data_IF_403839781501
#
_entry.id   IF_403839781501
#
_cell.length_a   1.000
_cell.length_b   1.000
_cell.length_c   1.000
_cell.angle_alpha   90.00
_cell.angle_beta   90.00
_cell.angle_gamma   90.00
#
_symmetry.space_group_name_H-M   'P 1'
#
loop_
_entity.id
_entity.type
_entity.pdbx_description
1 polymer ?
#
# COMPACT_ATOMS: atom_id res chain seq x y z
N UNK A 1 -8.53 -14.83 25.26
CA UNK A 1 -7.56 -13.95 25.25
C UNK A 1 -7.98 -12.57 25.41
N UNK A 2 -7.90 -12.01 26.46
CA UNK A 2 -9.04 -10.64 26.89
C UNK A 2 -7.94 -9.80 25.93
N UNK A 3 -9.06 -8.85 24.76
CA UNK A 3 -8.90 -7.49 24.25
C UNK A 3 -8.90 -6.96 25.73
N UNK A 4 -7.51 -6.19 26.11
CA UNK A 4 -7.48 -4.94 26.95
C UNK A 4 -7.92 -4.06 26.64
N UNK A 5 -9.19 -3.33 27.39
CA UNK A 5 -9.93 -2.24 26.85
C UNK A 5 -9.11 -0.93 26.96
N UNK A 6 -9.24 -0.40 25.85
CA UNK A 6 -8.17 1.00 25.56
C UNK A 6 -8.80 2.26 26.84
N UNK A 7 -7.73 2.34 27.28
CA UNK A 7 -8.34 3.73 28.09
C UNK A 7 -8.87 4.97 27.25
N UNK A 8 -9.94 5.99 27.88
CA UNK A 8 -10.37 6.93 27.23
C UNK A 8 -8.89 7.76 26.53
N UNK A 9 -8.05 8.10 27.77
CA UNK A 9 -6.98 8.72 26.85
C UNK A 9 -6.56 8.22 25.68
N UNK A 10 -6.15 6.46 25.06
CA UNK A 10 -5.66 6.27 24.50
C UNK A 10 -6.58 5.92 23.33
N UNK A 11 -7.44 6.11 23.48
CA UNK A 11 -8.41 6.17 22.32
C UNK A 11 -8.56 7.47 21.55
N UNK A 12 -8.22 8.97 22.04
CA UNK A 12 -8.52 10.24 21.93
C UNK A 12 -7.01 10.28 21.33
N UNK A 13 -6.28 9.88 21.74
CA UNK A 13 -4.83 9.68 20.90
C UNK A 13 -4.75 9.32 19.76
N UNK A 14 -5.06 8.43 19.77
CA UNK A 14 -5.24 7.21 18.45
C UNK A 14 -6.26 8.04 17.31
N UNK A 15 -7.28 8.51 17.80
CA UNK A 15 -8.19 9.23 16.83
C UNK A 15 -7.27 10.64 16.45
N UNK A 16 -6.62 11.72 17.35
CA UNK A 16 -5.72 12.06 17.21
C UNK A 16 -4.77 12.20 16.01
N UNK A 17 -3.61 10.77 16.34
CA UNK A 17 -3.03 10.36 15.03
C UNK A 17 -3.58 10.58 14.14
N UNK A 18 -4.90 9.69 14.09
CA UNK A 18 -5.36 9.59 12.79
C UNK A 18 -5.65 10.76 11.98
N UNK A 19 -7.00 11.73 12.65
CA UNK A 19 -6.79 13.10 11.99
C UNK A 19 -5.73 13.60 11.64
N UNK A 20 -4.04 13.92 12.13
CA UNK A 20 -3.05 14.35 11.63
C UNK A 20 -2.26 13.75 10.21
N UNK A 21 -2.95 12.21 10.47
CA UNK A 21 -2.28 11.38 9.45
C UNK A 21 -3.54 11.83 8.04
N UNK A 22 -4.39 11.56 8.13
CA UNK A 22 -5.54 12.54 6.98
C UNK A 22 -4.71 13.62 6.42
N UNK A 23 -4.88 14.73 7.24
CA UNK A 23 -4.39 15.72 6.61
C UNK A 23 -3.27 16.04 5.96
N UNK A 24 -2.45 15.25 6.73
CA UNK A 24 -0.86 14.95 6.18
C UNK A 24 -0.68 14.27 4.85
N UNK A 25 -1.89 13.41 4.40
CA UNK A 25 -2.15 12.72 3.10
C UNK A 25 -2.63 13.85 2.22
N UNK A 26 -3.49 14.25 2.25
CA UNK A 26 -4.41 15.37 1.34
C UNK A 26 -2.83 15.88 1.14
N UNK A 27 -2.08 16.81 2.13
CA UNK A 27 -1.31 18.13 1.61
C UNK A 27 0.02 17.36 0.52
N UNK A 28 0.02 16.22 1.48
CA UNK A 28 1.23 15.08 0.52
C UNK A 28 0.97 15.23 -0.76
N UNK A 29 -0.47 15.08 -0.87
CA UNK A 29 -0.66 14.67 -2.54
C UNK A 29 -1.10 16.02 -2.56
N UNK A 30 -1.40 16.94 -2.32
CA UNK A 30 -1.92 18.35 -3.25
C UNK A 30 -0.62 18.98 -3.18
N UNK A 31 0.37 19.50 -2.59
CA UNK A 31 1.58 19.93 -2.48
C UNK A 31 2.96 19.45 -2.60
N UNK A 32 2.61 18.23 -2.42
CA UNK A 32 4.23 17.22 -1.94
C UNK A 32 4.58 16.95 -0.99
N UNK A 33 5.19 16.18 -0.26
CA UNK A 33 5.84 15.69 0.50
C UNK A 33 6.94 16.90 1.11
N UNK A 34 7.59 16.97 0.10
CA UNK A 34 9.24 17.88 0.81
C UNK A 34 8.17 19.59 1.17
N UNK A 35 7.38 19.98 0.31
CA UNK A 35 6.37 20.81 0.58
C UNK A 35 5.69 21.42 1.82
N UNK A 36 5.65 20.57 2.03
CA UNK A 36 4.62 20.39 3.13
C UNK A 36 5.29 20.23 4.84
N UNK A 37 5.09 21.52 5.45
CA UNK A 37 6.11 21.50 6.69
C UNK A 37 4.64 20.65 7.50
N UNK A 38 5.31 20.63 9.09
CA UNK A 38 4.75 20.42 10.17
C UNK A 38 3.64 21.43 10.69
N UNK A 39 3.75 22.44 10.59
CA UNK A 39 3.18 23.75 10.73
C UNK A 39 1.81 23.67 9.94
N UNK A 40 2.04 23.07 8.71
CA UNK A 40 0.37 23.25 7.93
C UNK A 40 0.25 22.09 8.00
N UNK A 41 0.31 20.80 8.36
CA UNK A 41 -0.14 19.70 8.92
C UNK A 41 -1.11 19.79 9.86
N UNK A 42 0.06 21.02 11.31
CA UNK A 42 -0.96 20.89 12.68
C UNK A 42 -2.70 22.05 12.15
N UNK A 43 -2.22 22.86 11.50
CA UNK A 43 -3.08 23.84 10.89
C UNK A 43 -4.10 23.01 10.31
N UNK A 44 -4.04 22.42 9.81
CA UNK A 44 -5.12 20.92 8.64
C UNK A 44 -5.76 20.65 9.37
N UNK A 45 -4.94 19.53 10.24
CA UNK A 45 -6.05 18.73 11.49
C UNK A 45 -6.56 19.58 12.60
N UNK A 46 -6.58 20.46 12.75
CA UNK A 46 -7.28 21.45 13.87
C UNK A 46 -6.24 21.19 15.10
N UNK A 47 -4.61 20.91 14.91
CA UNK A 47 -4.16 20.80 16.63
C UNK A 47 -2.70 21.83 16.39
N UNK A 48 -2.53 22.10 17.81
CA UNK A 48 -0.84 23.26 17.66
C UNK A 48 -0.11 22.02 17.43
N UNK A 49 0.93 22.40 16.95
CA UNK A 49 2.36 21.91 16.12
C UNK A 49 2.92 21.20 17.29
N UNK A 50 2.82 21.53 18.06
CA UNK A 50 3.58 20.73 19.82
C UNK A 50 2.46 19.65 19.68
N UNK A 51 1.38 19.05 19.32
CA UNK A 51 1.02 18.27 19.19
C UNK A 51 1.07 17.39 18.77
N UNK A 52 1.52 17.96 17.10
CA UNK A 52 2.20 16.66 15.90
C UNK A 52 3.54 16.54 16.47
N UNK A 53 4.14 17.28 16.90
CA UNK A 53 5.42 16.84 17.23
C UNK A 53 5.69 15.63 18.54
N UNK A 54 4.96 15.97 19.42
CA UNK A 54 4.60 14.81 20.41
C UNK A 54 3.84 13.79 19.89
N UNK A 55 2.94 13.67 19.14
CA UNK A 55 2.00 12.37 18.58
C UNK A 55 3.15 11.17 17.25
N UNK A 56 4.03 12.19 16.65
CA UNK A 56 5.19 11.65 15.89
C UNK A 56 6.44 11.90 15.61
N UNK A 57 6.85 13.15 16.04
CA UNK A 57 8.08 13.62 15.73
C UNK A 57 8.65 14.07 14.78
N UNK A 58 8.49 13.33 13.30
CA UNK A 58 8.66 13.30 12.19
C UNK A 58 7.57 13.23 11.08
N UNK A 59 7.90 13.61 9.92
CA UNK A 59 6.83 13.71 8.36
C UNK A 59 6.76 12.26 8.41
N UNK A 60 8.31 11.61 8.31
CA UNK A 60 8.60 10.34 8.01
C UNK A 60 7.58 9.31 8.90
N UNK A 61 7.40 9.61 10.20
CA UNK A 61 6.23 8.81 10.94
C UNK A 61 5.06 8.80 10.79
N UNK A 62 4.60 9.98 10.65
CA UNK A 62 3.58 10.33 9.82
C UNK A 62 3.09 9.30 8.72
N UNK A 63 4.13 9.17 7.04
CA UNK A 63 3.97 8.75 6.33
C UNK A 63 3.99 7.52 6.82
N UNK A 64 5.01 6.81 7.37
CA UNK A 64 4.58 5.43 7.75
C UNK A 64 3.11 5.23 8.20
N UNK A 65 2.56 5.90 9.70
CA UNK A 65 1.00 6.06 9.53
C UNK A 65 0.10 5.68 8.48
N UNK A 66 -0.24 6.50 7.24
CA UNK A 66 -0.67 6.49 6.64
C UNK A 66 -0.78 5.69 5.31
N UNK A 67 0.93 4.52 4.98
CA UNK A 67 0.81 3.83 4.98
C UNK A 67 -0.13 2.28 5.03
N UNK A 68 -0.22 2.24 6.87
CA UNK A 68 -0.41 1.47 8.04
C UNK A 68 -1.88 1.59 7.37
N UNK A 69 -2.51 2.67 7.51
CA UNK A 69 -3.97 2.97 7.28
C UNK A 69 -4.42 2.98 6.08
N UNK A 70 -3.93 2.97 5.01
CA UNK A 70 -4.29 2.64 3.70
C UNK A 70 -4.25 0.91 3.00
N UNK A 71 -3.11 -0.02 3.88
CA UNK A 71 -2.90 -0.88 3.80
C UNK A 71 -4.60 -1.92 5.16
N UNK A 72 -4.59 -1.29 5.84
CA UNK A 72 -5.90 -1.53 6.86
C UNK A 72 -7.04 -1.38 5.95
N UNK A 73 -7.27 -0.19 5.31
CA UNK A 73 -8.34 -0.02 4.37
C UNK A 73 -8.41 -0.59 3.10
N UNK A 74 -7.52 -1.39 2.96
CA UNK A 74 -7.95 -1.84 1.69
C UNK A 74 -8.08 -3.59 2.57
N UNK A 75 -7.79 -3.66 3.57
CA UNK A 75 -8.17 -5.07 3.96
C UNK A 75 -6.67 -5.90 3.63
N UNK A 76 -5.44 -5.53 3.19
CA UNK A 76 -4.44 -6.28 2.70
C UNK A 76 -4.43 -7.78 3.34
N UNK A 77 -4.59 -7.72 4.24
CA UNK A 77 -4.60 -9.41 5.02
C UNK A 77 -4.76 -10.13 5.24
N UNK A 78 -6.44 -9.72 5.55
CA UNK A 78 -7.53 -10.35 5.02
C UNK A 78 -7.73 -11.03 3.31
N UNK A 79 -7.55 -10.12 2.63
CA UNK A 79 -7.92 -10.58 1.25
C UNK A 79 -6.94 -11.63 1.03
N UNK A 80 -4.99 -10.94 1.20
CA UNK A 80 -4.20 -12.07 1.21
C UNK A 80 -4.39 -13.93 1.57
N UNK A 81 -5.14 -13.69 2.85
CA UNK A 81 -5.89 -14.83 3.33
C UNK A 81 -6.50 -16.14 2.18
N UNK A 82 -7.16 -14.90 2.03
CA UNK A 82 -8.55 -15.39 0.89
C UNK A 82 -8.16 -16.20 -0.33
N UNK A 83 -7.05 -15.42 -0.68
CA UNK A 83 -6.29 -15.59 -2.17
C UNK A 83 -5.37 -17.10 -1.87
N UNK A 84 -4.88 -17.07 -0.72
CA UNK A 84 -4.16 -18.70 -0.15
C UNK A 84 -5.63 -19.18 0.10
N UNK A 85 -6.61 -19.27 0.40
CA UNK A 85 -7.61 -20.29 0.40
C UNK A 85 -8.04 -20.81 -0.98
N UNK A 86 -7.63 -20.43 -1.74
CA UNK A 86 -8.29 -21.06 -2.96
C UNK A 86 -7.27 -21.88 -3.62
N UNK A 87 -8.12 -23.23 -4.11
CA UNK A 87 -7.38 -24.57 -4.37
C UNK A 87 -7.05 -24.23 -5.92
N UNK A 88 -7.47 -23.55 -6.85
CA UNK A 88 -7.36 -23.90 -8.35
C UNK A 88 -6.75 -22.35 -8.19
N UNK A 89 -5.40 -23.08 -9.18
CA UNK A 89 -4.59 -22.36 -9.72
C UNK A 89 -5.06 -20.71 -10.66
N UNK A 90 -5.46 -21.19 -11.61
CA UNK A 90 -5.91 -19.83 -12.45
C UNK A 90 -6.28 -18.80 -11.22
N UNK A 91 -7.63 -19.72 -10.29
CA UNK A 91 -8.37 -18.44 -9.79
C UNK A 91 -7.66 -17.94 -8.66
N UNK A 92 -6.52 -18.67 -8.38
CA UNK A 92 -5.78 -17.71 -6.95
C UNK A 92 -4.87 -16.94 -7.96
N UNK A 93 -4.41 -16.78 -9.02
CA UNK A 93 -3.59 -15.87 -9.91
C UNK A 93 -4.84 -14.92 -10.33
N UNK A 94 -5.92 -15.00 -10.49
CA UNK A 94 -7.11 -13.52 -10.47
C UNK A 94 -7.39 -13.49 -9.02
N UNK A 95 -7.33 -14.10 -8.21
CA UNK A 95 -7.50 -13.72 -6.80
C UNK A 95 -5.89 -12.69 -6.15
N UNK A 96 -4.89 -12.83 -6.56
CA UNK A 96 -3.59 -12.33 -6.47
C UNK A 96 -3.63 -10.91 -7.56
N UNK A 97 -4.32 -11.35 -8.57
CA UNK A 97 -4.85 -9.95 -9.30
C UNK A 97 -5.61 -8.74 -8.50
N UNK A 98 -6.68 -9.39 -8.54
CA UNK A 98 -7.57 -8.36 -7.46
C UNK A 98 -6.97 -7.89 -6.19
N UNK A 99 -6.30 -8.76 -5.26
CA UNK A 99 -5.88 -8.02 -4.27
C UNK A 99 -4.83 -7.15 -4.45
N UNK A 100 -3.58 -6.98 -5.91
CA UNK A 100 -3.21 -5.71 -6.07
C UNK A 100 -4.21 -4.60 -6.69
N UNK A 101 -5.29 -5.04 -7.41
CA UNK A 101 -6.18 -3.99 -7.93
C UNK A 101 -6.75 -3.71 -6.66
N UNK A 102 -6.97 -4.22 -5.59
CA UNK A 102 -7.53 -2.98 -4.51
C UNK A 102 -6.81 -2.67 -3.81
N UNK A 103 -5.43 -2.99 -3.47
CA UNK A 103 -4.57 -2.04 -2.58
C UNK A 103 -4.36 -0.62 -3.60
N UNK A 104 -4.28 -0.73 -4.74
CA UNK A 104 -4.88 0.51 -5.60
C UNK A 104 -5.57 1.26 -5.58
N UNK A 105 -6.30 0.88 -5.98
CA UNK A 105 -7.87 1.48 -5.86
C UNK A 105 -8.28 2.07 -5.08
N UNK A 106 -8.04 1.52 -3.84
CA UNK A 106 -7.86 1.76 -2.11
C UNK A 106 -7.65 3.45 -2.22
N UNK A 107 -6.33 3.60 -2.51
CA UNK A 107 -4.98 4.32 -2.61
C UNK A 107 -4.00 4.99 -3.17
N UNK A 108 -4.22 4.78 -4.39
CA UNK A 108 -3.12 4.91 -5.07
C UNK A 108 -2.18 6.62 -4.83
N UNK A 109 -2.84 7.38 -4.38
CA UNK A 109 -2.32 8.31 -3.82
C UNK A 109 -0.89 8.32 -2.90
N UNK A 110 -1.25 7.05 -2.34
CA UNK A 110 -0.33 7.40 -0.78
C UNK A 110 1.11 6.74 -2.13
N UNK A 111 1.21 5.80 -3.15
CA UNK A 111 1.98 4.89 -3.57
C UNK A 111 2.51 6.44 -4.29
N UNK A 112 2.20 7.12 -5.14
CA UNK A 112 3.01 8.34 -5.77
C UNK A 112 3.31 9.29 -4.71
N UNK A 113 2.52 9.51 -3.06
CA UNK A 113 3.56 10.23 -2.14
C UNK A 113 4.37 9.74 -2.00
N UNK A 114 4.62 8.50 -1.72
CA UNK A 114 5.97 7.52 -1.57
C UNK A 114 6.93 7.93 -2.48
N UNK A 115 6.66 7.50 -3.72
CA UNK A 115 7.43 7.64 -4.48
C UNK A 115 8.33 9.24 -4.92
N UNK A 116 7.33 10.13 -4.54
CA UNK A 116 7.87 11.30 -4.36
C UNK A 116 8.53 11.84 -3.27
N UNK A 117 8.61 11.13 -2.37
CA UNK A 117 9.45 10.87 -1.09
C UNK A 117 10.89 10.57 -0.72
N UNK A 118 10.96 9.82 -1.84
CA UNK A 118 11.91 8.54 -2.17
C UNK A 118 13.47 9.49 -1.95
N UNK A 119 13.56 10.88 -2.58
CA UNK A 119 14.58 11.57 -2.58
C UNK A 119 14.99 12.50 -1.62
N UNK A 120 14.02 12.51 -0.52
CA UNK A 120 13.88 13.95 0.34
C UNK A 120 15.06 13.43 1.14
N UNK A 121 15.02 12.17 1.94
CA UNK A 121 16.68 11.72 2.73
C UNK A 121 16.49 9.90 2.93
N UNK A 122 18.01 9.45 2.90
CA UNK A 122 18.40 8.29 3.42
C UNK A 122 17.32 7.32 3.98
N UNK A 123 16.77 7.87 5.48
CA UNK A 123 16.01 7.42 5.91
C UNK A 123 14.21 7.37 5.72
N UNK A 124 14.01 8.19 4.81
CA UNK A 124 12.89 8.03 3.86
C UNK A 124 12.75 6.93 3.14
N UNK A 125 13.77 6.97 2.58
CA UNK A 125 13.85 5.58 0.90
C UNK A 125 13.89 4.46 1.57
N UNK A 126 14.37 4.13 3.21
CA UNK A 126 15.29 3.25 3.97
C UNK A 126 13.14 2.60 4.07
N UNK A 127 12.37 3.43 4.68
CA UNK A 127 11.37 3.13 5.33
C UNK A 127 10.57 2.70 3.68
N UNK A 128 10.65 3.32 2.63
CA UNK A 128 9.90 2.80 1.35
C UNK A 128 10.40 1.75 0.77
N UNK A 129 11.68 1.15 1.23
CA UNK A 129 12.08 0.40 0.36
C UNK A 129 11.60 -0.97 1.69
N UNK A 130 11.18 -0.65 2.89
CA UNK A 130 11.06 -1.85 3.77
C UNK A 130 9.39 -2.15 3.73
N UNK A 131 8.72 -0.89 3.19
CA UNK A 131 6.87 -1.12 3.23
C UNK A 131 6.94 -1.84 1.54
N UNK A 132 7.56 -1.57 1.00
CA UNK A 132 8.06 -2.07 -0.57
C UNK A 132 8.23 -3.70 -0.64
N UNK A 133 9.25 -3.80 0.42
CA UNK A 133 9.61 -5.29 0.76
C UNK A 133 8.52 -6.33 1.11
N UNK A 134 7.90 -5.71 1.73
CA UNK A 134 6.69 -6.64 2.79
C UNK A 134 5.53 -6.71 1.73
N UNK A 135 5.32 -5.88 0.77
CA UNK A 135 4.37 -5.94 -0.13
C UNK A 135 4.51 -7.03 -1.45
N UNK A 136 5.84 -6.98 -1.64
CA UNK A 136 6.45 -7.93 -2.40
C UNK A 136 6.97 -9.26 -1.71
N UNK A 137 7.13 -9.38 -0.57
CA UNK A 137 7.06 -10.69 0.15
C UNK A 137 5.53 -11.83 0.26
N UNK A 138 4.17 -10.98 0.52
CA UNK A 138 3.27 -11.16 0.11
C UNK A 138 3.10 -11.76 -1.35
N UNK A 139 2.93 -11.11 -2.40
CA UNK A 139 3.14 -11.19 -3.56
C UNK A 139 3.96 -12.52 -4.27
N UNK A 140 5.19 -12.82 -3.17
CA UNK A 140 5.65 -13.84 -3.71
C UNK A 140 5.42 -14.84 -3.02
N UNK A 141 4.97 -14.61 -1.85
CA UNK A 141 3.97 -16.35 -1.19
C UNK A 141 3.28 -16.37 -2.14
N UNK A 142 2.21 -15.46 -2.50
CA UNK A 142 0.71 -16.31 -3.57
C UNK A 142 1.39 -17.03 -4.69
N UNK A 143 2.76 -16.58 -4.94
CA UNK A 143 3.34 -17.09 -6.73
C UNK A 143 4.05 -18.41 -6.08
N UNK A 144 4.24 -18.27 -5.12
CA UNK A 144 5.39 -19.60 -4.74
C UNK A 144 4.57 -20.81 -4.35
N UNK A 145 2.87 -20.58 -3.59
CA UNK A 145 1.90 -21.38 -3.15
C UNK A 145 1.72 -22.60 -4.28
N UNK A 146 2.02 -21.65 -5.62
CA UNK A 146 1.76 -22.52 -7.27
C UNK A 146 2.95 -23.25 -7.64
N UNK A 147 4.23 -23.49 -6.68
CA UNK A 147 5.17 -23.69 -7.40
C UNK A 147 5.36 -25.06 -8.23
N UNK A 148 4.44 -25.69 -7.78
CA UNK A 148 4.28 -27.17 -8.76
C UNK A 148 3.45 -27.22 -9.90
N UNK A 149 2.49 -26.52 -10.01
CA UNK A 149 2.18 -25.95 -11.27
C UNK A 149 2.60 -25.09 -12.15
N UNK A 150 4.04 -24.12 -12.02
CA UNK A 150 4.42 -23.40 -13.15
C UNK A 150 5.28 -23.62 -13.85
N UNK A 151 4.73 -22.81 -15.10
CA UNK A 151 6.03 -23.62 -16.51
C UNK A 151 6.86 -23.07 -16.21
N UNK A 152 6.90 -21.96 -15.84
CA UNK A 152 8.41 -21.68 -15.49
C UNK A 152 8.95 -21.44 -14.22
N UNK A 153 10.61 -21.30 -14.02
CA UNK A 153 11.14 -20.83 -12.56
C UNK A 153 10.46 -19.95 -11.79
N UNK A 154 10.11 -20.45 -10.46
CA UNK A 154 9.48 -20.00 -9.22
C UNK A 154 9.91 -18.05 -9.16
N UNK A 155 11.52 -18.45 -9.49
CA UNK A 155 11.79 -17.07 -9.31
C UNK A 155 11.59 -15.81 -10.91
N UNK A 156 11.61 -16.24 -12.02
CA UNK A 156 11.14 -15.65 -12.89
C UNK A 156 9.02 -15.50 -13.10
N UNK A 157 8.15 -16.40 -12.32
CA UNK A 157 6.90 -16.36 -12.23
C UNK A 157 6.68 -14.98 -11.13
N UNK A 158 7.65 -14.82 -9.93
CA UNK A 158 7.54 -13.80 -8.72
C UNK A 158 8.01 -12.39 -9.48
N UNK A 159 8.85 -12.53 -10.72
CA UNK A 159 9.61 -11.24 -11.23
C UNK A 159 8.46 -10.36 -11.96
N UNK A 160 7.80 -11.88 -12.82
CA UNK A 160 7.06 -11.03 -13.62
C UNK A 160 5.77 -10.53 -13.10
N UNK A 161 5.09 -11.12 -11.93
CA UNK A 161 4.30 -10.60 -10.84
C UNK A 161 4.31 -8.97 -10.28
N UNK A 162 5.70 -9.22 -9.79
CA UNK A 162 6.53 -7.57 -9.29
C UNK A 162 6.22 -6.70 -10.88
N UNK A 163 6.65 -7.29 -11.82
CA UNK A 163 6.46 -6.25 -13.11
C UNK A 163 5.44 -5.58 -13.00
N UNK A 164 3.80 -6.88 -13.09
CA UNK A 164 2.73 -5.98 -13.62
C UNK A 164 2.29 -5.09 -12.45
N UNK A 165 2.80 -5.44 -11.33
CA UNK A 165 2.71 -5.06 -10.17
C UNK A 165 3.57 -3.56 -9.65
N UNK A 166 3.89 -3.28 -10.54
CA UNK A 166 4.77 -1.58 -10.90
C UNK A 166 3.88 -0.78 -10.93
N UNK A 167 3.95 0.45 -10.02
CA UNK A 167 3.18 2.09 -10.00
C UNK A 167 2.85 2.26 -11.39
N UNK A 168 3.93 2.30 -11.79
CA UNK A 168 3.53 2.88 -13.10
C UNK A 168 3.03 2.39 -14.57
N UNK A 169 2.54 0.86 -14.07
CA UNK A 169 1.59 -0.06 -15.04
C UNK A 169 0.01 0.31 -14.78
N UNK A 170 -0.04 0.48 -13.07
CA UNK A 170 -1.56 0.93 -13.39
C UNK A 170 -1.98 2.39 -13.21
N UNK A 171 -0.92 3.63 -13.08
CA UNK A 171 -0.79 4.82 -13.30
C UNK A 171 -0.86 4.68 -15.08
N UNK A 172 -0.33 4.19 -15.86
CA UNK A 172 -0.34 4.05 -17.15
C UNK A 172 -1.74 4.05 -17.72
N UNK A 173 -2.20 2.46 -17.04
CA UNK A 173 -3.48 2.15 -17.37
C UNK A 173 -4.82 2.78 -17.18
N UNK A 174 -4.59 2.67 -15.83
CA UNK A 174 -5.95 3.69 -15.19
C UNK A 174 -5.80 5.30 -15.09
N UNK A 175 -4.90 5.57 -14.89
CA UNK A 175 -5.49 7.40 -14.86
C UNK A 175 -4.95 7.63 -16.23
N UNK A 176 -4.09 7.47 -16.93
CA UNK A 176 -3.96 7.79 -18.24
C UNK A 176 -4.35 7.25 -19.19
N UNK A 177 -5.02 5.93 -19.29
CA UNK A 177 -5.49 5.41 -20.63
C UNK A 177 -6.46 5.24 -20.17
N UNK A 178 -7.02 5.59 -19.05
CA UNK A 178 -8.80 5.86 -18.73
C UNK A 178 -9.43 3.96 -18.57
N UNK A 179 -8.57 3.18 -17.95
CA UNK A 179 -9.11 1.61 -17.47
C UNK A 179 -9.62 2.11 -16.34
N UNK A 180 -10.65 0.83 -16.13
CA UNK A 180 -11.15 0.70 -14.95
C UNK A 180 -10.39 0.02 -14.40
N UNK A 181 -10.18 -0.26 -12.81
CA UNK A 181 -10.14 -0.69 -11.88
C UNK A 181 -10.32 -2.41 -12.62
N UNK A 182 -11.23 -2.73 -12.90
CA UNK A 182 -11.74 -4.35 -13.00
C UNK A 182 -10.49 -4.30 -14.25
N UNK A 183 -10.90 -3.54 -15.55
CA UNK A 183 -9.93 -4.00 -16.68
C UNK A 183 -8.43 -4.22 -16.10
N UNK A 184 -8.07 -3.38 -15.80
CA UNK A 184 -6.60 -3.67 -15.00
C UNK A 184 -6.59 -5.26 -14.39
N UNK A 185 -7.04 -5.47 -13.16
CA UNK A 185 -7.69 -6.65 -12.77
C UNK A 185 -7.23 -7.70 -14.00
N UNK A 186 -8.41 -7.50 -14.98
CA UNK A 186 -8.44 -8.79 -15.55
C UNK A 186 -7.50 -8.57 -16.32
N UNK A 187 -6.28 -7.92 -17.03
CA UNK A 187 -5.32 -7.47 -17.50
C UNK A 187 -4.08 -8.46 -17.05
N UNK A 188 -4.01 -8.47 -15.71
CA UNK A 188 -3.17 -8.62 -14.71
C UNK A 188 -3.32 -10.09 -14.44
N UNK A 189 -4.48 -10.37 -14.61
CA UNK A 189 -5.24 -12.18 -13.98
C UNK A 189 -4.33 -12.79 -15.51
N UNK A 190 -5.27 -12.16 -16.62
CA UNK A 190 -4.85 -12.99 -18.05
C UNK A 190 -3.65 -12.69 -18.06
N UNK A 191 -3.20 -11.80 -17.85
CA UNK A 191 -1.14 -12.07 -18.03
C UNK A 191 -0.38 -13.10 -17.21
N UNK A 192 -0.52 -13.37 -15.75
CA UNK A 192 -0.27 -13.95 -15.06
C UNK A 192 -0.51 -15.46 -15.67
N UNK A 193 -1.97 -15.81 -15.99
CA UNK A 193 -2.15 -17.22 -16.31
C UNK A 193 -1.55 -17.42 -17.73
N UNK A 194 -1.30 -16.79 -18.04
CA UNK A 194 -0.65 -17.17 -19.89
C UNK A 194 0.52 -17.46 -19.89
N UNK A 195 1.29 -16.53 -18.82
CA UNK A 195 2.80 -16.49 -18.71
C UNK A 195 3.35 -17.89 -17.59
N UNK A 196 2.21 -18.23 -17.18
CA UNK A 196 3.03 -19.19 -15.42
C UNK A 196 2.58 -20.52 -15.51
N UNK A 197 1.08 -20.48 -16.34
CA UNK A 197 0.45 -21.75 -16.14
C UNK A 197 -0.08 -22.54 -17.49
#
# INVERSE_FOLDING_TARGET
MSEAVKSYRQVQAEETRLRIARAARALFAGQGYGATSIDAIAKEAGVATRTVYSAFGTKREILSLICDEWLSEAGAIERADQVFAIDDPAERLRGAAGWLTNLYAAGFDVVLIFEAATDESPETRALLRSKLAGRNQVMDAMIASLEDQLQIPLKQAQAIYRALAAPGVYQELVDESGWTPDEFETFVADSLHRQLL
#
